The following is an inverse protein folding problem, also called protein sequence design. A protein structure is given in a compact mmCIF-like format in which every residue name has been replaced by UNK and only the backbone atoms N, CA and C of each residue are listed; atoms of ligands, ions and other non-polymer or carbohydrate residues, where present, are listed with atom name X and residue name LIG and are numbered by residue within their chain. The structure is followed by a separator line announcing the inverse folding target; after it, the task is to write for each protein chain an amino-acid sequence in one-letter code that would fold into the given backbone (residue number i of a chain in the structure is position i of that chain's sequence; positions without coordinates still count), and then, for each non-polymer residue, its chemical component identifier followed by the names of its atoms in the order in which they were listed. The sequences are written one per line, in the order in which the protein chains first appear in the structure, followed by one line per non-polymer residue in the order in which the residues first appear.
data_IF_348298676463
#
_entry.id   IF_348298676463
#
_cell.length_a   1.000
_cell.length_b   1.000
_cell.length_c   1.000
_cell.angle_alpha   90.00
_cell.angle_beta   90.00
_cell.angle_gamma   90.00
#
_symmetry.space_group_name_H-M   'P 1'
#
loop_
_entity.id
_entity.type
_entity.pdbx_description
1 polymer ?
#
# COMPACT_ATOMS: atom_id res chain seq x y z
N UNK A 1 28.73 5.50 30.49
CA UNK A 1 28.03 5.47 30.28
C UNK A 1 27.68 4.23 29.27
N UNK A 2 26.93 3.31 29.37
CA UNK A 2 26.81 2.25 28.97
C UNK A 2 25.90 2.58 27.65
N UNK A 3 26.16 1.59 26.52
CA UNK A 3 25.78 1.41 25.37
C UNK A 3 25.35 0.39 25.47
N UNK A 4 23.54 0.01 25.14
CA UNK A 4 23.20 -0.90 24.79
C UNK A 4 23.18 -1.67 23.11
N UNK A 5 23.97 -2.84 22.75
CA UNK A 5 23.97 -3.36 21.48
C UNK A 5 23.36 -4.21 21.51
N UNK A 6 22.13 -3.79 20.29
CA UNK A 6 20.88 -5.00 20.17
C UNK A 6 21.24 -5.41 19.45
N UNK A 7 21.16 -6.67 19.43
CA UNK A 7 21.59 -8.09 18.33
C UNK A 7 20.15 -8.68 18.19
N UNK A 8 19.92 -8.24 17.26
CA UNK A 8 18.56 -9.67 17.07
C UNK A 8 18.56 -10.72 16.14
N UNK A 9 18.69 -11.51 16.92
CA UNK A 9 18.42 -12.86 16.39
C UNK A 9 17.61 -13.15 15.70
N UNK A 10 17.40 -13.18 14.37
CA UNK A 10 16.45 -13.73 13.83
C UNK A 10 15.80 -15.60 13.92
N UNK A 11 14.75 -15.34 14.39
CA UNK A 11 14.40 -16.67 14.64
C UNK A 11 13.60 -17.17 13.52
N UNK A 12 13.35 -18.44 12.70
CA UNK A 12 12.53 -18.60 11.40
C UNK A 12 11.78 -19.51 11.94
N UNK A 13 10.46 -19.08 12.33
CA UNK A 13 9.08 -20.10 12.22
C UNK A 13 8.84 -20.95 11.31
N UNK A 14 9.60 -22.27 11.17
CA UNK A 14 9.01 -22.77 10.26
C UNK A 14 7.96 -23.71 11.09
N UNK A 15 6.78 -23.48 10.42
CA UNK A 15 5.77 -24.38 11.29
C UNK A 15 5.82 -25.91 10.32
N UNK A 16 6.49 -26.53 11.05
CA UNK A 16 6.17 -28.30 11.05
C UNK A 16 5.04 -28.89 11.85
N UNK A 17 3.96 -29.22 11.45
CA UNK A 17 2.84 -30.36 12.19
C UNK A 17 2.67 -31.02 10.26
N UNK A 18 2.92 -32.63 10.30
CA UNK A 18 3.49 -33.25 11.38
C UNK A 18 3.91 -34.67 10.41
N UNK A 19 4.59 -35.57 11.14
CA UNK A 19 5.21 -36.94 11.06
C UNK A 19 4.68 -38.22 9.96
N UNK A 20 5.35 -38.11 9.17
CA UNK A 20 5.81 -39.72 8.78
C UNK A 20 4.64 -40.97 7.85
N UNK A 21 4.88 -41.21 6.79
CA UNK A 21 5.44 -42.32 5.79
C UNK A 21 6.43 -42.38 4.81
N UNK A 22 7.23 -42.64 4.62
CA UNK A 22 8.19 -43.17 3.33
C UNK A 22 7.62 -43.59 2.15
N UNK A 23 7.98 -42.99 0.92
CA UNK A 23 7.91 -43.69 -0.32
C UNK A 23 8.37 -42.97 -1.21
N UNK A 24 9.81 -43.54 -1.66
CA UNK A 24 10.53 -42.80 -2.54
C UNK A 24 9.80 -42.58 -4.23
N UNK A 25 9.81 -41.79 -4.53
CA UNK A 25 11.28 -41.88 -5.85
C UNK A 25 11.12 -40.11 -6.95
N UNK A 26 11.94 -39.65 -7.21
CA UNK A 26 12.22 -39.08 -8.22
C UNK A 26 11.07 -37.63 -9.16
N UNK A 27 11.17 -36.74 -8.34
CA UNK A 27 11.20 -35.49 -9.54
C UNK A 27 11.33 -34.80 -9.54
N UNK A 28 12.41 -33.78 -10.19
CA UNK A 28 13.72 -32.69 -10.32
C UNK A 28 12.01 -31.46 -10.55
N UNK A 29 11.94 -30.40 -10.04
CA UNK A 29 11.68 -28.94 -10.50
C UNK A 29 12.60 -28.00 -9.76
N UNK A 30 12.78 -27.31 -10.80
CA UNK A 30 13.67 -26.13 -10.35
C UNK A 30 12.77 -24.84 -10.70
N UNK A 31 12.53 -24.64 -9.04
CA UNK A 31 11.87 -23.36 -9.04
C UNK A 31 12.99 -22.31 -7.73
N UNK A 32 13.99 -21.43 -8.94
CA UNK A 32 14.99 -20.07 -8.53
C UNK A 32 14.09 -19.18 -7.27
N UNK A 33 13.96 -20.08 -5.98
CA UNK A 33 12.94 -18.72 -5.11
C UNK A 33 14.61 -17.56 -5.25
N UNK A 34 14.01 -16.40 -6.26
CA UNK A 34 14.76 -14.95 -5.74
C UNK A 34 14.30 -14.36 -4.22
N UNK A 35 15.38 -14.41 -3.63
CA UNK A 35 15.54 -13.68 -2.48
C UNK A 35 15.15 -12.10 -2.36
N UNK A 36 14.10 -11.53 -2.50
CA UNK A 36 13.76 -10.12 -2.58
C UNK A 36 13.96 -9.53 -0.97
N UNK A 37 14.81 -8.79 -0.99
CA UNK A 37 15.40 -7.97 0.49
C UNK A 37 14.29 -6.89 0.51
N UNK A 38 13.36 -7.29 1.92
CA UNK A 38 12.54 -6.86 2.47
C UNK A 38 12.93 -5.66 2.71
N UNK A 39 13.01 -4.20 2.86
CA UNK A 39 13.03 -3.08 2.79
C UNK A 39 11.70 -2.07 3.08
N UNK A 40 10.92 -2.39 3.93
CA UNK A 40 9.97 -1.54 4.47
C UNK A 40 8.89 -0.88 3.65
N UNK A 41 8.34 -1.56 2.81
CA UNK A 41 7.09 -1.20 1.93
C UNK A 41 6.42 -2.44 2.65
N UNK A 42 4.87 -1.39 2.87
CA UNK A 42 3.49 -2.10 3.16
C UNK A 42 3.40 -2.91 2.33
N UNK A 43 3.60 -3.36 1.64
CA UNK A 43 3.38 -4.81 0.60
C UNK A 43 2.03 -5.03 0.67
N UNK A 44 1.20 -4.49 -0.51
CA UNK A 44 -0.10 -5.04 -0.85
C UNK A 44 -0.23 -5.80 -1.77
N UNK A 45 -0.18 -7.51 -1.77
CA UNK A 45 0.36 -8.32 -2.79
C UNK A 45 -1.23 -8.84 -3.31
N UNK A 46 -1.48 -9.08 -4.52
CA UNK A 46 -2.46 -10.19 -5.25
C UNK A 46 -2.36 -11.62 -4.53
N UNK A 47 -3.26 -12.19 -3.79
CA UNK A 47 -2.92 -13.65 -3.98
C UNK A 47 -3.14 -14.42 -5.16
N UNK A 48 -2.37 -15.08 -5.82
CA UNK A 48 -2.42 -15.65 -7.29
C UNK A 48 -2.43 -17.22 -6.58
N UNK A 49 -2.76 -18.07 -5.40
CA UNK A 49 -3.11 -19.20 -4.97
C UNK A 49 -3.80 -20.11 -5.96
N UNK A 50 -3.69 -21.22 -6.56
CA UNK A 50 -4.40 -22.23 -6.59
C UNK A 50 -5.38 -22.31 -5.21
N UNK A 51 -7.07 -22.46 -6.13
CA UNK A 51 -8.37 -22.45 -4.90
C UNK A 51 -8.58 -24.22 -4.61
N UNK A 52 -7.55 -24.14 -3.08
CA UNK A 52 -7.15 -25.48 -2.16
C UNK A 52 -9.11 -25.83 -1.73
N UNK A 53 -9.58 -26.50 -2.11
CA UNK A 53 -10.95 -27.42 -1.43
C UNK A 53 -11.04 -26.53 -0.12
N UNK A 54 -11.98 -26.22 -0.12
CA UNK A 54 -12.48 -25.02 1.04
C UNK A 54 -12.79 -25.95 2.21
N UNK A 55 -12.07 -25.73 3.15
CA UNK A 55 -11.92 -26.12 4.50
C UNK A 55 -13.15 -25.52 5.37
N UNK A 56 -14.22 -26.44 5.38
CA UNK A 56 -15.36 -26.23 5.75
C UNK A 56 -15.70 -26.52 7.29
N UNK A 57 -14.33 -26.88 7.97
CA UNK A 57 -14.59 -26.72 9.01
C UNK A 57 -14.28 -25.63 10.01
N UNK A 58 -14.28 -24.23 9.16
CA UNK A 58 -13.60 -23.12 9.86
C UNK A 58 -14.37 -22.16 8.77
N UNK A 59 -14.96 -21.15 9.61
CA UNK A 59 -15.00 -19.96 8.62
C UNK A 59 -14.30 -19.83 7.41
N UNK A 60 -14.85 -19.10 5.93
CA UNK A 60 -14.15 -18.47 5.40
C UNK A 60 -13.07 -17.36 5.46
N UNK A 61 -12.37 -17.59 4.53
CA UNK A 61 -11.29 -16.46 4.54
C UNK A 61 -12.02 -15.51 3.62
N UNK A 62 -12.07 -13.72 4.27
CA UNK A 62 -12.53 -12.60 3.65
C UNK A 62 -11.15 -11.52 3.23
N UNK A 63 -12.18 -10.89 2.38
CA UNK A 63 -11.52 -9.63 2.26
C UNK A 63 -11.71 -8.68 2.01
N UNK A 64 -11.04 -7.18 2.31
CA UNK A 64 -11.60 -5.98 2.61
C UNK A 64 -11.26 -5.23 1.12
N UNK A 65 -12.04 -5.22 0.30
CA UNK A 65 -12.05 -4.41 -0.60
C UNK A 65 -11.93 -3.12 -1.07
N UNK A 66 -11.42 -2.02 -1.32
CA UNK A 66 -11.29 -0.91 -1.10
C UNK A 66 -10.91 -0.69 -2.69
N UNK A 67 -11.46 0.83 -3.60
CA UNK A 67 -11.29 1.59 -4.68
C UNK A 67 -10.81 2.39 -4.57
N UNK A 68 -9.45 3.07 -5.01
CA UNK A 68 -8.83 4.67 -4.89
C UNK A 68 -9.00 4.40 -6.61
N UNK A 69 -9.21 6.07 -6.83
CA UNK A 69 -8.42 6.51 -8.05
C UNK A 69 -8.45 5.37 -9.71
N UNK A 70 -9.58 4.76 -9.39
CA UNK A 70 -9.65 3.46 -10.99
C UNK A 70 -8.90 2.42 -10.76
N UNK A 71 -8.36 2.10 -9.46
CA UNK A 71 -7.30 0.61 -9.08
C UNK A 71 -8.51 0.17 -7.97
N UNK A 72 -8.36 -0.89 -8.23
CA UNK A 72 -9.29 -2.19 -7.02
C UNK A 72 -8.37 -2.63 -6.53
N UNK A 73 -8.04 -2.54 -5.60
CA UNK A 73 -7.63 -3.21 -4.30
C UNK A 73 -8.51 -4.11 -3.43
N UNK A 74 -7.84 -5.46 -2.72
CA UNK A 74 -8.52 -6.13 -1.92
C UNK A 74 -7.46 -6.89 -0.96
N UNK A 75 -7.37 -6.73 0.39
CA UNK A 75 -6.56 -7.47 1.41
C UNK A 75 -7.50 -8.59 1.72
N UNK A 76 -6.22 -9.92 2.58
CA UNK A 76 -7.15 -10.54 2.94
C UNK A 76 -7.19 -9.86 4.64
N UNK A 77 -8.31 -10.06 5.35
CA UNK A 77 -8.66 -9.92 7.07
C UNK A 77 -8.48 -11.32 7.84
N UNK A 78 -7.56 -10.58 8.89
CA UNK A 78 -7.26 -11.81 9.91
C UNK A 78 -8.93 -12.05 10.90
N UNK A 79 -9.24 -13.71 10.21
CA UNK A 79 -9.79 -14.10 10.80
C UNK A 79 -9.53 -14.07 12.29
N UNK A 80 -10.02 -13.70 13.28
CA UNK A 80 -10.16 -13.83 14.98
C UNK A 80 -11.28 -14.66 15.76
N UNK A 81 -12.24 -13.97 16.47
CA UNK A 81 -13.24 -15.51 16.63
C UNK A 81 -13.94 -15.76 16.42
N UNK A 82 -14.51 -16.94 16.42
CA UNK A 82 -15.81 -17.67 15.76
C UNK A 82 -15.99 -18.98 16.34
N UNK A 83 -17.07 -18.91 16.53
CA UNK A 83 -18.43 -19.77 16.66
C UNK A 83 -18.62 -20.89 15.83
N UNK A 84 -18.36 -21.96 15.18
CA UNK A 84 -18.43 -22.03 13.97
C UNK A 84 -19.34 -24.15 14.25
N UNK A 85 -20.54 -24.44 13.53
CA UNK A 85 -20.94 -26.14 13.47
C UNK A 85 -20.43 -26.52 15.21
N UNK A 86 -20.24 -25.71 15.86
CA UNK A 86 -20.01 -26.43 17.75
C UNK A 86 -18.28 -26.51 17.48
N UNK A 87 -17.63 -25.91 16.98
CA UNK A 87 -16.35 -25.34 17.12
C UNK A 87 -16.18 -23.97 17.21
N UNK A 88 -15.14 -23.49 18.52
CA UNK A 88 -15.31 -22.39 19.33
C UNK A 88 -13.23 -21.92 19.29
N UNK A 89 -13.37 -20.51 18.41
CA UNK A 89 -11.88 -19.81 18.38
C UNK A 89 -12.02 -18.68 19.30
N UNK A 90 -11.59 -18.31 20.11
CA UNK A 90 -10.84 -16.99 20.78
C UNK A 90 -9.76 -16.50 20.73
N UNK A 91 -9.62 -15.43 19.34
CA UNK A 91 -8.18 -14.60 19.83
C UNK A 91 -8.08 -13.53 20.36
N UNK A 92 -6.93 -12.91 20.73
CA UNK A 92 -6.59 -12.00 21.52
C UNK A 92 -7.92 -10.33 20.84
N UNK A 93 -7.59 -10.02 21.89
CA UNK A 93 -8.65 -8.49 21.73
C UNK A 93 -7.99 -7.82 20.19
N UNK A 94 -8.74 -7.12 19.63
CA UNK A 94 -8.35 -6.59 18.09
C UNK A 94 -6.86 -5.48 18.25
N UNK A 95 -7.02 -4.83 19.47
CA UNK A 95 -5.78 -3.70 19.18
C UNK A 95 -4.67 -4.73 19.74
N UNK A 96 -4.97 -5.63 20.38
CA UNK A 96 -3.71 -6.67 20.85
C UNK A 96 -2.83 -7.33 19.83
N UNK A 97 -3.80 -7.49 18.56
CA UNK A 97 -3.25 -8.15 17.27
C UNK A 97 -2.73 -7.25 16.64
N UNK A 98 -3.49 -5.89 16.29
CA UNK A 98 -3.11 -4.90 15.85
C UNK A 98 -1.45 -4.29 16.00
N UNK A 99 -1.04 -4.33 17.68
CA UNK A 99 -0.04 -3.70 18.44
C UNK A 99 0.93 -5.04 18.12
N UNK A 100 0.82 -6.51 17.93
CA UNK A 100 1.27 -7.49 17.35
C UNK A 100 1.71 -7.25 16.13
N UNK A 101 1.33 -6.70 15.38
CA UNK A 101 1.76 -6.66 13.98
C UNK A 101 0.91 -8.12 13.26
N UNK A 102 -0.21 -8.77 14.21
CA UNK A 102 -0.91 -10.12 13.34
C UNK A 102 -1.91 -9.48 12.26
N UNK A 103 -2.12 -8.75 12.03
CA UNK A 103 -3.44 -7.60 11.42
C UNK A 103 -2.62 -7.96 9.93
N UNK A 104 -3.04 -8.39 8.92
CA UNK A 104 -2.76 -8.09 7.58
C UNK A 104 -3.14 -6.92 6.75
N UNK A 105 -4.46 -7.44 6.43
CA UNK A 105 -4.83 -6.14 5.71
C UNK A 105 -4.82 -4.63 6.20
N UNK A 106 -4.40 -3.59 5.61
CA UNK A 106 -4.00 -2.16 6.20
C UNK A 106 -4.90 -1.34 4.98
N UNK A 107 -5.86 -0.49 5.26
CA UNK A 107 -5.97 0.22 4.57
C UNK A 107 -6.03 1.85 4.53
N UNK A 108 -5.98 2.50 3.84
CA UNK A 108 -5.31 4.02 3.13
C UNK A 108 -6.96 4.38 3.51
N UNK A 109 -7.55 5.33 4.23
CA UNK A 109 -8.69 6.00 4.00
C UNK A 109 -8.29 7.14 3.27
N UNK A 110 -7.38 7.72 2.85
CA UNK A 110 -7.87 8.65 2.31
C UNK A 110 -7.46 8.45 0.44
N UNK A 111 -7.42 7.19 0.30
CA UNK A 111 -7.02 6.28 -1.05
C UNK A 111 -8.11 5.52 -1.65
N UNK A 112 -9.22 6.25 -0.73
CA UNK A 112 -10.62 5.22 -1.10
C UNK A 112 -11.44 6.56 -1.90
N UNK A 113 -11.30 6.32 -2.73
CA UNK A 113 -12.27 7.59 -3.82
C UNK A 113 -13.63 7.67 -4.47
N UNK A 114 -14.02 5.99 -4.06
CA UNK A 114 -15.56 6.37 -4.66
C UNK A 114 -16.12 4.97 -3.55
N UNK A 115 -16.83 5.16 -2.24
CA UNK A 115 -17.32 4.47 -1.21
C UNK A 115 -16.28 3.85 -0.79
N UNK A 116 -16.24 4.06 0.78
CA UNK A 116 -15.83 3.00 1.67
C UNK A 116 -15.42 1.70 1.42
N UNK A 117 -14.67 1.25 2.50
CA UNK A 117 -14.01 -0.08 2.14
C UNK A 117 -15.36 -1.19 2.33
N UNK A 118 -15.32 -1.92 1.31
CA UNK A 118 -16.29 -3.07 1.02
C UNK A 118 -15.81 -4.44 1.68
N UNK A 119 -16.73 -4.77 2.50
CA UNK A 119 -16.00 -6.67 2.77
C UNK A 119 -16.96 -7.64 1.71
N UNK A 120 -16.07 -8.34 1.34
CA UNK A 120 -15.67 -9.47 0.10
C UNK A 120 -17.28 -10.60 1.06
N UNK A 121 -18.02 -10.28 1.00
CA UNK A 121 -19.36 -11.50 1.69
C UNK A 121 -19.50 -12.10 0.79
N UNK A 122 -19.49 -13.92 0.94
CA UNK A 122 -20.16 -14.46 0.70
C UNK A 122 -21.39 -14.69 0.33
N UNK A 123 -22.38 -15.41 -0.62
CA UNK A 123 -23.60 -15.59 -0.56
C UNK A 123 -24.62 -15.97 0.78
N UNK A 124 -24.97 -15.43 1.34
CA UNK A 124 -26.15 -15.56 2.04
C UNK A 124 -25.30 -15.62 3.49
N UNK A 125 -23.91 -15.17 3.25
CA UNK A 125 -23.90 -14.09 5.00
C UNK A 125 -24.47 -13.00 4.93
N UNK A 126 -24.58 -12.16 6.50
CA UNK A 126 -24.30 -11.19 6.58
C UNK A 126 -24.05 -10.38 7.98
N UNK A 127 -23.37 -8.95 7.61
CA UNK A 127 -22.73 -8.16 8.69
C UNK A 127 -23.11 -8.56 10.08
N UNK A 128 -23.27 -8.83 11.17
CA UNK A 128 -23.86 -8.11 12.13
C UNK A 128 -23.95 -7.06 13.02
N UNK A 129 -22.40 -6.80 13.03
CA UNK A 129 -21.62 -5.46 13.46
C UNK A 129 -20.22 -5.04 12.50
N UNK A 130 -20.13 -4.32 12.25
CA UNK A 130 -18.95 -3.33 12.95
C UNK A 130 -18.35 -2.28 13.82
N UNK A 131 -16.94 -2.43 14.21
CA UNK A 131 -16.72 -1.62 14.99
C UNK A 131 -14.61 -1.02 14.79
N UNK A 132 -15.11 0.39 15.15
CA UNK A 132 -13.62 0.74 15.19
C UNK A 132 -13.09 0.96 16.35
N UNK A 133 -11.83 0.40 16.83
CA UNK A 133 -11.01 0.33 18.22
C UNK A 133 -9.89 1.43 17.74
N UNK A 134 -9.75 2.73 18.31
CA UNK A 134 -8.69 3.56 17.81
C UNK A 134 -7.72 2.90 19.07
N UNK A 135 -6.20 3.33 18.39
CA UNK A 135 -4.79 2.38 19.31
C UNK A 135 -4.48 3.11 20.56
N UNK A 136 -5.19 4.38 21.11
CA UNK A 136 -5.15 5.40 21.82
C UNK A 136 -5.95 5.30 23.05
N UNK A 137 -7.19 5.28 22.48
CA UNK A 137 -8.34 4.85 23.52
C UNK A 137 -9.22 3.64 23.08
N UNK A 138 -9.10 2.68 24.44
CA UNK A 138 -9.93 1.21 24.31
C UNK A 138 -11.28 1.30 24.38
N UNK A 139 -11.50 2.22 23.84
CA UNK A 139 -13.02 2.81 23.17
C UNK A 139 -13.73 2.61 21.88
N UNK A 140 -14.65 1.69 21.69
CA UNK A 140 -15.07 1.16 20.50
C UNK A 140 -16.08 2.35 19.82
N UNK A 141 -16.02 2.99 18.92
CA UNK A 141 -17.14 3.40 17.49
C UNK A 141 -17.18 2.24 17.15
N UNK A 142 -19.05 2.31 17.33
CA UNK A 142 -20.23 1.69 15.71
C UNK A 142 -19.65 2.12 15.20
N UNK A 143 -19.45 1.44 13.80
CA UNK A 143 -19.28 1.95 12.67
C UNK A 143 -20.97 1.69 11.78
N UNK A 144 -21.40 2.75 11.26
CA UNK A 144 -22.85 2.59 10.23
C UNK A 144 -22.20 1.53 8.92
N UNK A 145 -22.46 0.67 8.71
CA UNK A 145 -22.15 -0.18 6.95
C UNK A 145 -23.82 -0.61 6.21
N UNK A 146 -23.61 -1.15 4.79
CA UNK A 146 -24.27 -1.40 4.30
C UNK A 146 -24.57 -2.63 4.24
N UNK A 147 -26.11 -3.30 3.47
CA UNK A 147 -26.36 -4.77 3.34
C UNK A 147 -25.18 -5.53 2.14
N UNK A 148 -24.80 -4.39 1.94
CA UNK A 148 -23.63 -5.60 0.53
C UNK A 148 -22.59 -4.92 0.61
N UNK A 149 -22.35 -4.49 2.13
CA UNK A 149 -21.04 -4.73 2.75
C UNK A 149 -19.77 -3.37 3.27
N UNK A 150 -20.36 -2.17 2.61
CA UNK A 150 -19.56 -0.89 2.70
C UNK A 150 -19.66 -0.71 3.96
N UNK A 151 -18.46 -0.19 4.50
CA UNK A 151 -18.52 0.09 5.92
C UNK A 151 -17.83 1.56 6.05
N UNK A 152 -18.43 2.38 6.74
CA UNK A 152 -18.58 4.16 6.77
C UNK A 152 -17.74 4.53 7.75
N UNK A 153 -17.06 5.37 8.12
CA UNK A 153 -15.68 6.15 8.47
C UNK A 153 -16.48 7.54 9.20
N UNK A 154 -16.31 8.02 10.61
CA UNK A 154 -16.64 9.14 10.68
C UNK A 154 -15.41 10.14 10.08
N UNK A 155 -15.37 11.50 9.67
CA UNK A 155 -14.57 12.36 9.31
C UNK A 155 -13.12 12.69 10.13
N UNK A 156 -13.41 12.17 10.98
CA UNK A 156 -12.35 12.87 12.29
C UNK A 156 -11.84 11.13 12.67
N UNK A 157 -11.49 10.11 12.09
CA UNK A 157 -10.93 8.93 12.30
C UNK A 157 -9.06 8.80 11.60
N UNK A 158 -8.25 8.77 12.37
CA UNK A 158 -7.07 8.92 11.87
C UNK A 158 -6.76 7.76 11.55
N UNK A 159 -7.14 6.92 12.43
CA UNK A 159 -6.86 5.49 11.93
C UNK A 159 -7.16 4.02 13.63
N UNK A 160 -7.11 2.78 13.11
CA UNK A 160 -7.56 2.24 14.22
C UNK A 160 -7.17 0.57 13.64
N UNK A 161 -8.08 0.08 14.35
CA UNK A 161 -8.34 -1.33 13.69
C UNK A 161 -9.75 -1.93 13.58
N UNK A 162 -10.63 -2.18 12.31
CA UNK A 162 -11.79 -2.29 12.59
C UNK A 162 -11.89 -3.86 12.55
N UNK A 163 -13.04 -4.05 13.38
CA UNK A 163 -13.58 -5.59 13.73
C UNK A 163 -14.58 -5.60 13.19
N UNK A 164 -14.82 -6.76 12.27
CA UNK A 164 -16.55 -6.57 11.81
C UNK A 164 -17.01 -8.13 12.07
N UNK A 165 -18.17 -8.16 12.54
CA UNK A 165 -19.06 -9.60 12.38
C UNK A 165 -19.39 -10.01 11.45
N UNK A 166 -19.46 -10.90 11.17
CA UNK A 166 -19.85 -11.57 9.95
C UNK A 166 -21.12 -13.03 10.35
N UNK A 167 -22.04 -13.25 9.73
CA UNK A 167 -22.92 -14.39 10.27
C UNK A 167 -23.62 -15.43 9.13
N UNK A 168 -23.39 -16.55 9.59
CA UNK A 168 -23.22 -17.76 8.19
C UNK A 168 -24.32 -18.32 8.71
N UNK A 169 -24.90 -19.51 7.80
CA UNK A 169 -25.47 -20.47 8.25
C UNK A 169 -24.86 -21.48 9.17
N UNK A 170 -23.57 -21.57 9.36
CA UNK A 170 -22.80 -22.45 9.59
C UNK A 170 -22.54 -21.85 11.50
N UNK A 171 -22.49 -20.36 11.24
CA UNK A 171 -22.36 -20.02 12.64
C UNK A 171 -21.84 -18.45 12.36
N UNK A 172 -20.82 -17.57 13.50
CA UNK A 172 -20.47 -16.07 13.25
C UNK A 172 -19.06 -16.38 13.23
N UNK A 173 -18.27 -15.21 12.34
CA UNK A 173 -17.02 -15.40 12.78
C UNK A 173 -16.81 -13.62 13.05
N UNK A 174 -15.63 -13.52 13.52
CA UNK A 174 -15.13 -11.98 13.54
C UNK A 174 -14.20 -12.04 12.78
N UNK A 175 -13.55 -10.94 11.70
CA UNK A 175 -12.49 -10.47 11.09
C UNK A 175 -12.04 -8.95 11.49
N UNK A 176 -10.53 -8.99 11.41
CA UNK A 176 -10.09 -7.76 11.89
C UNK A 176 -9.19 -7.32 10.12
N UNK A 177 -9.65 -5.59 10.34
CA UNK A 177 -8.28 -5.17 9.57
C UNK A 177 -8.16 -3.40 9.98
N UNK A 178 -6.76 -2.93 9.19
CA UNK A 178 -6.14 -1.73 9.66
C UNK A 178 -6.75 -0.79 9.12
N UNK A 179 -6.99 0.25 9.56
CA UNK A 179 -7.14 1.77 8.49
C UNK A 179 -6.60 2.57 9.11
N UNK A 180 -5.41 3.62 8.14
CA UNK A 180 -5.26 4.57 8.56
C UNK A 180 -5.69 5.87 7.65
N UNK A 181 -5.41 7.27 8.13
CA UNK A 181 -5.06 8.19 7.03
C UNK A 181 -4.13 8.77 7.25
N UNK A 182 -3.75 8.60 5.60
CA UNK A 182 -2.43 8.94 5.07
C UNK A 182 -1.81 11.18 4.86
N UNK A 183 -3.56 11.47 4.91
CA UNK A 183 -2.75 12.64 4.90
C UNK A 183 -3.66 13.23 6.16
N UNK A 184 -2.17 13.17 6.94
CA UNK A 184 -2.36 14.52 8.53
C UNK A 184 -2.17 15.47 8.54
N UNK A 185 -2.25 16.11 7.97
CA UNK A 185 -2.24 17.68 7.66
C UNK A 185 -2.97 18.14 6.54
N UNK A 186 -4.36 18.76 6.86
CA UNK A 186 -5.11 19.04 5.50
C UNK A 186 -4.52 20.40 4.98
N UNK A 187 -3.84 21.42 5.86
CA UNK A 187 -3.15 22.57 5.51
C UNK A 187 -2.06 22.51 4.49
N UNK A 188 -1.92 20.97 3.89
CA UNK A 188 -1.18 20.38 3.12
C UNK A 188 -1.72 20.05 1.84
N UNK A 189 -1.09 19.48 0.66
CA UNK A 189 -1.31 18.40 -0.60
C UNK A 189 -0.94 17.20 0.40
N UNK A 190 -2.09 16.16 -0.40
CA UNK A 190 -1.76 14.78 0.59
C UNK A 190 -0.68 14.24 -0.58
N UNK A 191 -0.43 12.76 0.44
CA UNK A 191 0.54 12.43 -0.30
C UNK A 191 0.32 11.52 -1.45
N UNK A 192 0.47 11.26 -2.48
CA UNK A 192 -0.17 10.56 -3.73
C UNK A 192 0.86 9.09 -4.11
N UNK A 193 0.08 8.41 -4.50
CA UNK A 193 1.00 6.72 -4.57
C UNK A 193 1.21 6.55 -6.22
N UNK A 194 2.01 6.29 -6.71
CA UNK A 194 2.31 5.90 -8.37
C UNK A 194 2.31 4.30 -8.01
N UNK A 195 1.35 3.04 -9.15
CA UNK A 195 1.52 1.90 -9.06
C UNK A 195 1.84 1.43 -9.80
N UNK A 196 2.50 -0.10 -9.88
CA UNK A 196 3.20 -0.56 -10.94
C UNK A 196 2.45 -1.67 -10.45
N UNK A 197 1.73 -2.49 -11.93
CA UNK A 197 1.06 -3.41 -11.71
C UNK A 197 -0.27 -3.15 -10.08
N UNK A 198 0.23 -4.31 -9.14
CA UNK A 198 -0.82 -3.88 -7.98
C UNK A 198 -0.46 -3.12 -6.62
N UNK A 199 1.06 -2.95 -7.11
CA UNK A 199 2.47 -1.97 -5.74
C UNK A 199 2.37 -0.86 -5.74
N UNK A 200 1.87 -0.03 -5.15
CA UNK A 200 1.89 1.48 -4.93
C UNK A 200 3.01 1.76 -4.29
N UNK A 201 3.16 3.31 -4.93
CA UNK A 201 5.09 3.56 -4.00
C UNK A 201 4.51 5.31 -3.95
N UNK A 202 4.60 5.44 -2.76
CA UNK A 202 4.48 7.00 -2.54
C UNK A 202 5.74 7.89 -3.33
N UNK A 203 4.99 9.01 -3.87
CA UNK A 203 5.72 10.18 -4.78
C UNK A 203 5.96 10.75 -3.49
N UNK A 204 6.93 11.73 -3.90
CA UNK A 204 7.79 12.92 -3.25
C UNK A 204 7.23 14.12 -3.72
N UNK A 205 6.78 14.64 -2.64
CA UNK A 205 5.94 15.79 -2.68
C UNK A 205 6.87 17.21 -3.24
N UNK A 206 6.96 17.99 -4.21
CA UNK A 206 7.50 18.90 -4.70
C UNK A 206 6.87 20.33 -4.45
N UNK A 207 6.96 21.27 -5.40
CA UNK A 207 6.56 22.33 -5.60
C UNK A 207 4.39 22.47 -4.88
N UNK A 208 4.35 23.45 -4.30
CA UNK A 208 2.55 23.45 -4.30
C UNK A 208 1.95 24.83 -4.39
N UNK A 209 0.76 25.10 -4.66
CA UNK A 209 -0.30 26.09 -3.71
C UNK A 209 -1.18 25.73 -3.54
N UNK A 210 -1.93 25.54 -2.14
CA UNK A 210 -2.60 25.18 -1.59
C UNK A 210 -3.66 26.09 -0.07
N UNK A 211 -4.96 25.38 -1.12
CA UNK A 211 -5.63 26.62 0.02
C UNK A 211 -6.82 25.78 1.16
N UNK A 212 -6.88 26.18 2.31
CA UNK A 212 -7.54 25.74 3.30
C UNK A 212 -8.56 26.79 3.27
N UNK A 213 -9.92 26.55 3.66
CA UNK A 213 -10.76 27.67 4.63
C UNK A 213 -11.01 26.59 5.84
N UNK A 214 -10.90 27.79 6.68
CA UNK A 214 -10.94 27.40 8.22
C UNK A 214 -12.31 28.71 8.41
N UNK A 215 -13.43 27.81 8.62
CA UNK A 215 -14.77 29.04 9.11
C UNK A 215 -15.15 29.74 7.85
N UNK A 216 -14.82 31.45 7.80
CA UNK A 216 -14.53 32.42 6.42
C UNK A 216 -13.71 32.77 6.33
N UNK A 217 -12.27 32.30 6.75
CA UNK A 217 -10.94 32.54 6.37
C UNK A 217 -10.75 31.66 5.53
N UNK A 218 -9.86 31.92 4.60
CA UNK A 218 -9.36 31.07 3.23
C UNK A 218 -7.99 31.35 3.39
N UNK A 219 -6.74 30.36 3.86
CA UNK A 219 -5.58 30.94 3.97
C UNK A 219 -4.81 29.69 2.77
N UNK A 220 -3.70 30.45 2.07
CA UNK A 220 -3.10 29.77 1.08
C UNK A 220 -1.67 29.44 1.26
N UNK A 221 -1.24 28.16 1.04
CA UNK A 221 0.32 28.15 1.69
C UNK A 221 0.58 27.98 -0.21
N UNK A 222 2.22 28.67 -0.16
CA UNK A 222 2.40 28.06 -1.57
C UNK A 222 4.26 27.92 -1.17
N UNK A 223 4.26 26.58 -1.51
CA UNK A 223 5.90 25.70 -0.93
C UNK A 223 6.45 26.30 -2.12
N UNK A 224 7.59 26.95 -2.55
CA UNK A 224 8.82 26.99 -3.78
C UNK A 224 9.50 25.56 -2.86
N UNK A 225 9.57 25.10 -4.13
CA UNK A 225 10.58 23.41 -4.00
C UNK A 225 12.05 23.63 -4.67
N UNK A 226 12.72 22.89 -4.43
CA UNK A 226 13.96 22.81 -5.82
C UNK A 226 13.03 22.31 -6.97
N UNK A 227 13.85 21.89 -8.19
CA UNK A 227 13.53 21.69 -9.35
C UNK A 227 13.65 20.32 -9.12
N UNK A 228 12.89 19.34 -9.83
CA UNK A 228 12.43 18.23 -9.58
C UNK A 228 13.56 17.24 -9.60
N UNK A 229 14.48 17.44 -10.77
CA UNK A 229 16.01 17.15 -10.70
C UNK A 229 16.76 17.20 -9.08
N UNK A 230 16.58 18.49 -8.76
CA UNK A 230 17.44 18.88 -7.17
C UNK A 230 16.91 17.98 -5.86
N UNK A 231 15.16 17.95 -6.16
CA UNK A 231 14.45 16.96 -5.40
C UNK A 231 15.54 15.43 -5.57
N UNK A 232 15.32 14.73 -7.01
CA UNK A 232 15.88 13.44 -7.53
C UNK A 232 17.18 13.33 -6.47
N UNK A 233 18.54 14.24 -6.25
CA UNK A 233 19.25 14.16 -5.42
C UNK A 233 19.11 13.65 -4.15
N UNK A 234 17.93 13.83 -3.40
CA UNK A 234 17.47 12.86 -2.55
C UNK A 234 17.08 11.60 -2.35
N UNK A 235 16.00 11.46 -1.09
CA UNK A 235 15.03 9.84 -1.16
C UNK A 235 14.34 10.05 -1.85
N UNK A 236 14.23 9.36 -3.05
CA UNK A 236 12.78 9.07 -3.59
C UNK A 236 12.83 8.20 -4.23
N UNK A 237 10.96 7.44 -4.52
CA UNK A 237 10.94 6.40 -4.61
C UNK A 237 11.71 6.39 -6.30
N UNK A 238 12.23 5.16 -6.50
CA UNK A 238 12.83 4.82 -7.72
C UNK A 238 12.38 3.27 -8.33
N UNK A 239 11.19 3.84 -10.07
CA UNK A 239 10.73 2.40 -10.13
C UNK A 239 11.61 1.96 -11.84
N UNK A 240 11.01 0.65 -11.41
CA UNK A 240 11.83 0.15 -12.74
C UNK A 240 10.20 -0.39 -13.80
N UNK A 241 10.44 -0.04 -14.72
CA UNK A 241 9.11 0.00 -15.83
C UNK A 241 9.53 -0.83 -17.10
N UNK A 242 8.87 -1.46 -17.58
CA UNK A 242 8.99 -2.13 -19.03
C UNK A 242 8.87 -0.66 -19.82
N UNK A 243 9.80 -0.45 -21.22
CA UNK A 243 9.44 0.41 -22.01
C UNK A 243 8.12 0.67 -22.74
N UNK A 244 7.40 1.81 -22.62
CA UNK A 244 5.91 1.76 -23.27
C UNK A 244 5.09 1.19 -22.28
N UNK A 245 5.30 0.85 -20.87
CA UNK A 245 4.33 0.08 -19.90
C UNK A 245 3.40 1.57 -19.71
N UNK A 246 2.46 1.27 -18.91
CA UNK A 246 1.82 1.85 -18.40
C UNK A 246 1.69 1.64 -16.55
N UNK A 247 1.51 3.23 -15.97
CA UNK A 247 2.13 3.73 -14.35
C UNK A 247 0.40 4.04 -14.07
N UNK A 248 -0.17 3.95 -13.12
CA UNK A 248 -1.30 4.80 -12.67
C UNK A 248 -0.91 5.32 -11.71
N UNK A 249 -1.27 6.60 -11.68
CA UNK A 249 -1.44 7.56 -10.47
C UNK A 249 -2.65 7.66 -9.61
N UNK A 250 -2.38 7.31 -8.09
CA UNK A 250 -3.90 7.33 -7.36
C UNK A 250 -3.89 8.98 -7.23
N UNK A 251 -5.26 9.66 -8.10
CA UNK A 251 -5.93 10.75 -7.80
C UNK A 251 -7.20 10.94 -7.36
N UNK A 252 -6.81 11.87 -6.05
CA UNK A 252 -8.21 12.08 -5.31
C UNK A 252 -9.36 12.61 -6.11
N UNK A 253 -10.45 12.73 -5.45
CA UNK A 253 -11.41 13.06 -5.66
C UNK A 253 -11.40 14.23 -6.59
N UNK A 254 -12.22 14.69 -7.50
CA UNK A 254 -12.28 16.31 -8.05
C UNK A 254 -10.60 16.27 -8.41
N UNK A 255 -9.57 15.93 -8.61
CA UNK A 255 -8.16 16.10 -8.91
C UNK A 255 -8.42 15.92 -10.61
N UNK A 256 -7.12 15.87 -11.23
CA UNK A 256 -6.70 15.93 -12.77
C UNK A 256 -5.36 15.93 -12.78
N UNK A 257 -4.63 15.16 -13.33
CA UNK A 257 -3.24 15.63 -14.07
C UNK A 257 -3.10 16.53 -14.99
N UNK A 258 -2.54 17.96 -14.52
CA UNK A 258 -2.58 19.11 -15.14
C UNK A 258 -1.47 18.95 -16.19
N UNK A 259 -0.04 18.31 -16.08
CA UNK A 259 1.05 18.17 -16.58
C UNK A 259 1.94 16.81 -16.21
N UNK A 260 2.19 16.28 -17.01
CA UNK A 260 3.35 15.25 -16.46
C UNK A 260 4.69 15.14 -17.59
N UNK A 261 5.74 15.38 -17.12
CA UNK A 261 7.14 15.53 -17.55
C UNK A 261 8.08 14.97 -17.23
N UNK A 262 9.21 14.18 -17.84
CA UNK A 262 10.44 13.25 -17.32
C UNK A 262 11.93 14.50 -17.95
N UNK A 263 12.36 14.49 -17.08
CA UNK A 263 13.82 14.89 -16.78
C UNK A 263 15.13 13.94 -17.28
N UNK A 264 15.70 14.15 -18.40
CA UNK A 264 16.75 13.35 -18.35
C UNK A 264 17.95 14.64 -18.17
N UNK A 265 18.55 15.46 -17.96
CA UNK A 265 19.03 16.03 -17.00
C UNK A 265 18.86 17.78 -16.49
N UNK A 266 19.31 18.24 -15.70
CA UNK A 266 18.35 19.57 -15.11
C UNK A 266 18.07 20.43 -15.97
N UNK A 267 18.51 20.80 -17.22
CA UNK A 267 18.06 21.78 -18.10
C UNK A 267 17.18 21.10 -18.99
N UNK A 268 17.17 19.84 -19.60
CA UNK A 268 15.90 18.86 -20.44
C UNK A 268 14.80 18.10 -19.81
N UNK A 269 13.97 18.45 -20.28
CA UNK A 269 12.75 17.86 -19.89
C UNK A 269 11.97 17.90 -21.22
N UNK A 270 11.15 16.28 -21.07
CA UNK A 270 10.20 16.08 -22.30
C UNK A 270 8.70 15.46 -21.51
N UNK A 271 7.93 16.05 -22.59
CA UNK A 271 6.50 15.21 -22.28
C UNK A 271 6.33 13.89 -22.01
N UNK A 272 5.64 13.59 -20.73
CA UNK A 272 5.12 12.38 -20.48
C UNK A 272 3.58 11.83 -20.92
N UNK A 273 3.32 10.99 -21.83
CA UNK A 273 2.06 11.07 -22.14
C UNK A 273 0.95 9.91 -20.87
N UNK A 274 0.10 10.82 -21.31
CA UNK A 274 -1.10 10.42 -19.96
C UNK A 274 -2.28 10.72 -20.54
N UNK A 275 -3.26 9.76 -19.44
CA UNK A 275 -4.76 10.20 -19.80
C UNK A 275 -5.70 9.50 -18.61
N UNK A 276 -5.80 10.35 -18.21
CA UNK A 276 -6.71 10.05 -16.90
C UNK A 276 -5.65 10.22 -15.67
N UNK A 277 -5.15 9.65 -14.90
CA UNK A 277 -4.43 8.73 -13.49
C UNK A 277 -3.64 8.07 -14.21
N UNK A 278 -3.22 7.81 -15.56
CA UNK A 278 -2.09 6.69 -16.33
C UNK A 278 -1.47 7.43 -16.83
N UNK A 279 -0.23 7.06 -16.95
CA UNK A 279 1.21 7.73 -17.51
C UNK A 279 1.56 6.45 -18.51
N UNK A 280 1.90 6.65 -19.51
CA UNK A 280 2.44 5.75 -20.59
C UNK A 280 3.80 6.32 -20.38
N UNK A 281 4.80 5.25 -20.31
CA UNK A 281 6.62 5.24 -20.35
C UNK A 281 7.37 5.15 -21.38
N UNK A 282 8.26 5.96 -21.68
CA UNK A 282 8.83 6.05 -22.76
C UNK A 282 9.26 4.80 -23.08
N UNK A 283 9.02 4.69 -24.30
CA UNK A 283 9.42 3.41 -25.52
C UNK A 283 10.56 3.23 -25.31
N UNK A 284 11.98 4.08 -25.12
CA UNK A 284 13.32 3.93 -25.22
C UNK A 284 13.78 3.80 -23.91
N UNK A 285 14.57 2.70 -23.87
CA UNK A 285 15.61 2.89 -22.50
C UNK A 285 16.23 4.17 -21.51
N UNK A 286 15.77 4.14 -20.72
CA UNK A 286 16.22 5.57 -20.29
C UNK A 286 16.17 5.49 -18.78
N UNK A 287 17.18 6.38 -17.83
CA UNK A 287 16.88 6.84 -16.52
C UNK A 287 16.41 8.36 -16.69
N UNK A 288 15.60 8.85 -16.07
CA UNK A 288 15.03 9.75 -15.54
C UNK A 288 14.32 10.01 -14.70
N UNK A 289 13.76 11.11 -14.18
CA UNK A 289 13.22 12.41 -12.99
C UNK A 289 11.97 12.20 -13.59
N UNK A 290 10.54 11.92 -13.38
CA UNK A 290 9.56 11.90 -13.67
C UNK A 290 9.20 13.26 -12.44
N UNK A 291 8.04 14.35 -13.42
CA UNK A 291 7.29 14.79 -11.96
C UNK A 291 6.10 15.36 -13.07
N UNK A 292 4.48 15.24 -12.17
CA UNK A 292 3.18 15.03 -12.10
C UNK A 292 3.02 16.25 -11.52
N UNK A 293 2.43 17.07 -12.16
CA UNK A 293 1.53 18.53 -11.41
C UNK A 293 0.23 17.91 -11.39
N UNK A 294 -0.27 17.69 -10.31
CA UNK A 294 -1.67 17.34 -10.39
C UNK A 294 -2.37 18.35 -9.19
N UNK A 295 -3.66 18.88 -10.11
CA UNK A 295 -4.37 19.86 -9.94
C UNK A 295 -5.86 18.89 -8.90
N UNK A 296 -6.04 19.49 -8.01
CA UNK A 296 -6.73 19.38 -7.10
C UNK A 296 -8.02 20.89 -6.35
N UNK A 297 -9.11 20.30 -5.99
CA UNK A 297 -10.10 21.24 -5.21
C UNK A 297 -9.55 22.70 -4.71
N UNK A 298 -8.23 22.22 -3.82
CA UNK A 298 -7.61 22.95 -2.62
C UNK A 298 -6.77 23.56 -3.17
N UNK A 299 -6.14 23.46 -4.34
CA UNK A 299 -4.69 23.55 -5.21
C UNK A 299 -4.22 22.88 -6.22
N UNK A 300 -2.72 23.15 -6.39
CA UNK A 300 -1.64 22.47 -7.30
C UNK A 300 -0.56 21.61 -6.40
N UNK A 301 0.02 20.81 -6.65
CA UNK A 301 1.23 19.79 -6.34
C UNK A 301 1.75 19.39 -7.19
N UNK A 302 2.98 19.38 -7.38
CA UNK A 302 3.82 19.03 -7.99
C UNK A 302 4.43 17.36 -7.23
N UNK A 303 4.30 16.13 -8.28
CA UNK A 303 4.76 14.89 -7.46
C UNK A 303 6.16 14.33 -8.16
N UNK A 304 7.44 13.73 -7.58
CA UNK A 304 8.75 13.48 -7.82
C UNK A 304 8.78 12.00 -7.88
N UNK A 305 8.92 11.63 -8.77
CA UNK A 305 9.55 9.70 -8.97
C UNK A 305 10.81 9.99 -9.94
N UNK A 306 11.88 8.64 -9.71
CA UNK A 306 12.59 8.38 -10.51
C UNK A 306 12.16 7.58 -11.19
N UNK A 307 12.53 7.45 -12.78
CA UNK A 307 11.97 5.93 -13.44
C UNK A 307 13.43 5.47 -14.48
N UNK A 308 13.23 4.16 -14.40
CA UNK A 308 14.11 3.35 -15.45
C UNK A 308 13.65 2.80 -16.21
N UNK A 309 13.86 2.92 -17.56
CA UNK A 309 13.00 1.60 -18.64
C UNK A 309 14.09 1.05 -18.71
N UNK A 310 13.83 -0.49 -19.15
CA UNK A 310 14.72 -1.46 -19.53
C UNK A 310 15.36 -2.27 -18.76
N UNK A 311 16.01 -2.98 -18.99
CA UNK A 311 16.96 -3.80 -18.29
C UNK A 311 17.48 -3.11 -16.75
N UNK A 312 17.21 -4.29 -15.57
CA UNK A 312 17.45 -3.75 -14.02
C UNK A 312 18.45 -3.14 -13.68
N UNK A 313 18.48 -2.07 -12.25
CA UNK A 313 19.74 -1.67 -11.97
C UNK A 313 20.81 -2.25 -12.56
N UNK A 314 21.49 -1.82 -12.65
CA UNK A 314 22.99 -2.11 -12.85
C UNK A 314 23.71 -1.44 -11.64
N UNK A 315 23.43 -1.57 -10.48
CA UNK A 315 24.62 -1.28 -9.05
C UNK A 315 26.00 -1.10 -10.19
N UNK A 316 25.93 0.62 -9.83
CA UNK A 316 27.71 0.71 -10.54
C UNK A 316 28.45 -0.26 -9.51
N UNK A 317 29.21 -0.96 -10.41
CA UNK A 317 30.35 -2.22 -9.87
C UNK A 317 30.84 -0.83 -8.86
N UNK A 318 31.51 -1.30 -7.82
CA UNK A 318 33.07 -0.99 -7.15
C UNK A 318 33.81 -1.42 -7.90
N UNK A 319 34.53 -0.38 -8.58
CA UNK A 319 35.73 -0.40 -9.46
C UNK A 319 36.56 -0.04 -8.53
N UNK A 320 37.35 -0.59 -7.51
CA UNK A 320 38.13 -0.73 -6.01
C UNK A 320 39.75 -0.21 -7.48
N UNK A 321 39.73 0.86 -7.59
CA UNK A 321 40.69 1.84 -8.72
C UNK A 321 41.42 0.66 -9.32
N UNK A 322 41.61 0.72 -10.41
CA UNK A 322 42.94 0.48 -11.63
C UNK A 322 44.19 1.47 -11.11
N UNK A 323 44.96 1.01 -9.93
CA UNK A 323 45.93 2.18 -9.72
C UNK A 323 46.80 1.52 -10.95
N UNK A 324 46.65 2.41 -12.25
CA UNK A 324 47.85 2.19 -13.07
C UNK A 324 49.20 3.84 -12.47
N UNK A 325 50.16 2.69 -12.03
CA UNK A 325 51.39 3.65 -11.94
C UNK A 325 51.66 4.35 -12.92
N UNK A 326 51.61 5.63 -12.83
CA UNK A 326 52.47 6.42 -13.75
C UNK A 326 53.46 6.76 -12.82
N UNK A 327 55.18 6.47 -12.98
CA UNK A 327 56.14 7.15 -12.19
C UNK A 327 56.37 8.38 -12.69
N UNK A 328 56.52 9.64 -12.16
CA UNK A 328 58.25 10.36 -12.14
C UNK A 328 58.48 10.32 -10.61
#
# INVERSE_FOLDING_TARGET
MKRYLYVITLAAVIALSGCSSQGSSDSRDDSSNALISADNVTEIARVTGEVTPEDTTKPPQIMVEYSGDGVSSAAMMTLMNYNWDGSIACGADPVSEAVSGNISADVDLDLVSANEPKIGLRAGSEITAAKLYTLEDSDSIDLDFTQDGVIKFPEDVTGGVVSVSVKYEQGEAEYCFNVHRSQTDLSEPPALRIYQNDMGFAMTKGGYTWTVTDGDEAMTATVDCPTPWQISSGDITRLVAEPGSALTIALPDDSRIASAVYYTSEDESHALEYNGGTLTMPSDELSAVCCVTVEMPQGSCDYVFGLQTGTEFSTPAYDPGITDGAAD
#
